data_IF_763611297452
#
_entry.id   IF_763611297452
#
_cell.length_a   1.000
_cell.length_b   1.000
_cell.length_c   1.000
_cell.angle_alpha   90.00
_cell.angle_beta   90.00
_cell.angle_gamma   90.00
#
_symmetry.space_group_name_H-M   'P 1'
#
loop_
_entity.id
_entity.type
_entity.pdbx_description
1 polymer ?
#
# COMPACT_ATOMS: atom_id res chain seq x y z
N UNK A 1 13.38 -2.98 -28.97
CA UNK A 1 14.30 -2.83 -28.14
C UNK A 1 14.54 -1.06 -27.98
N UNK A 2 13.84 -0.34 -27.27
CA UNK A 2 13.79 1.02 -27.27
C UNK A 2 13.12 1.33 -25.85
N UNK A 3 13.46 0.90 -24.92
CA UNK A 3 13.21 1.14 -23.23
C UNK A 3 14.17 0.91 -22.69
N UNK A 4 15.70 1.11 -23.40
CA UNK A 4 17.28 1.48 -22.65
C UNK A 4 17.63 3.32 -21.97
N UNK A 5 17.02 3.78 -22.24
CA UNK A 5 17.45 5.14 -22.56
C UNK A 5 17.39 5.96 -21.29
N UNK A 6 17.04 5.43 -20.45
CA UNK A 6 16.79 5.71 -18.58
C UNK A 6 17.04 5.65 -17.56
N UNK A 7 18.15 5.05 -17.75
CA UNK A 7 18.84 3.99 -16.61
C UNK A 7 18.73 4.63 -14.91
N UNK A 8 19.00 6.24 -15.49
CA UNK A 8 19.11 6.98 -14.27
C UNK A 8 17.87 7.15 -13.75
N UNK A 9 16.71 7.64 -14.70
CA UNK A 9 15.30 7.42 -13.60
C UNK A 9 14.66 6.50 -13.26
N UNK A 10 15.28 4.97 -14.01
CA UNK A 10 14.66 3.54 -13.55
C UNK A 10 15.28 3.69 -12.13
N UNK A 11 16.31 3.89 -12.19
CA UNK A 11 17.46 3.84 -10.80
C UNK A 11 16.60 4.75 -9.65
N UNK A 12 16.89 5.72 -9.65
CA UNK A 12 16.01 6.80 -9.38
C UNK A 12 14.29 7.09 -8.56
N UNK A 13 13.79 5.85 -10.04
CA UNK A 13 11.94 5.78 -9.80
C UNK A 13 12.00 4.41 -8.60
N UNK A 14 12.81 3.19 -8.42
CA UNK A 14 13.26 2.20 -7.80
C UNK A 14 13.21 2.27 -6.41
N UNK A 15 14.25 3.41 -6.11
CA UNK A 15 14.44 4.04 -5.31
C UNK A 15 13.32 4.54 -4.36
N UNK A 16 12.65 5.51 -5.22
CA UNK A 16 11.72 6.17 -4.69
C UNK A 16 10.18 5.63 -4.00
N UNK A 17 10.54 4.31 -5.07
CA UNK A 17 9.35 3.74 -4.84
C UNK A 17 9.81 2.45 -3.18
N UNK A 18 10.87 2.32 -3.41
CA UNK A 18 11.49 1.44 -2.17
C UNK A 18 11.13 2.32 -0.64
N UNK A 19 11.74 3.87 -0.59
CA UNK A 19 11.29 4.84 0.18
C UNK A 19 10.16 4.69 0.66
N UNK A 20 8.66 4.82 -0.18
CA UNK A 20 7.41 4.75 -0.09
C UNK A 20 7.08 3.59 0.36
N UNK A 21 7.37 2.80 0.21
CA UNK A 21 7.26 1.06 0.90
C UNK A 21 8.07 0.92 2.39
N UNK A 22 8.69 2.03 2.94
CA UNK A 22 9.57 2.37 3.93
C UNK A 22 8.62 2.76 4.75
N UNK A 23 8.49 3.46 4.30
CA UNK A 23 7.19 4.97 5.02
C UNK A 23 6.22 4.49 5.44
N UNK A 24 5.71 3.81 4.18
CA UNK A 24 4.05 2.78 4.32
C UNK A 24 4.18 2.05 5.23
N UNK A 25 5.96 0.89 5.58
CA UNK A 25 5.59 0.30 6.94
C UNK A 25 5.15 1.06 8.17
N UNK A 26 6.46 1.86 8.04
CA UNK A 26 6.31 2.92 9.56
C UNK A 26 5.07 4.14 9.89
N UNK A 27 4.73 4.54 8.73
CA UNK A 27 3.14 5.03 9.25
C UNK A 27 2.46 4.00 9.80
N UNK A 28 2.34 2.93 9.36
CA UNK A 28 1.46 1.84 9.89
C UNK A 28 1.59 1.43 11.26
N UNK A 29 3.33 0.98 11.49
CA UNK A 29 3.40 1.11 13.24
C UNK A 29 3.48 2.49 14.61
N UNK A 30 3.84 3.90 13.47
CA UNK A 30 2.87 4.93 13.89
C UNK A 30 1.99 4.62 14.56
N UNK A 31 1.07 4.92 13.67
CA UNK A 31 -0.78 4.64 14.10
C UNK A 31 -0.96 4.00 14.86
N UNK A 32 -0.66 2.70 14.72
CA UNK A 32 -0.43 1.54 15.60
C UNK A 32 -0.04 2.20 16.82
N UNK A 33 0.89 2.55 16.78
CA UNK A 33 1.32 3.15 18.69
C UNK A 33 0.44 4.41 19.12
N UNK A 34 0.50 4.63 18.20
CA UNK A 34 -0.37 6.19 18.57
C UNK A 34 -2.13 6.21 19.62
N UNK A 35 -2.54 4.63 18.39
CA UNK A 35 -3.70 4.16 18.80
C UNK A 35 -3.53 3.28 20.02
N UNK A 36 -2.29 3.15 20.46
CA UNK A 36 -2.42 2.25 21.97
C UNK A 36 -2.07 3.05 23.16
N UNK A 37 -1.60 4.28 22.52
CA UNK A 37 -0.80 5.72 23.42
C UNK A 37 -1.96 6.32 24.09
N UNK A 38 -3.40 6.35 23.29
CA UNK A 38 -4.12 7.08 23.77
C UNK A 38 -5.32 6.63 24.68
N UNK A 39 -4.92 6.68 26.19
CA UNK A 39 -5.75 6.52 27.37
C UNK A 39 -7.13 6.53 27.72
N UNK A 40 -7.53 7.58 26.47
CA UNK A 40 -9.45 7.73 26.21
C UNK A 40 -10.24 6.74 25.46
N UNK A 41 -9.35 5.50 25.54
CA UNK A 41 -10.41 4.73 24.01
C UNK A 41 -10.05 3.54 25.28
N UNK A 42 -11.77 2.71 25.35
CA UNK A 42 -11.85 1.30 25.68
C UNK A 42 -10.85 0.09 24.81
N UNK A 43 -10.72 -0.78 25.65
CA UNK A 43 -9.89 -1.86 24.48
C UNK A 43 -10.21 -2.38 23.57
N UNK A 44 -11.53 -2.26 23.49
CA UNK A 44 -12.23 -2.83 22.23
C UNK A 44 -12.17 -2.37 21.33
N UNK A 45 -12.71 -0.68 21.09
CA UNK A 45 -12.13 0.21 20.38
C UNK A 45 -10.85 0.42 19.97
N UNK A 46 -9.80 0.06 20.79
CA UNK A 46 -8.25 -0.22 19.89
C UNK A 46 -8.33 -0.88 19.11
N UNK A 47 -8.72 -2.40 19.59
CA UNK A 47 -8.52 -3.50 18.69
C UNK A 47 -9.37 -3.45 17.51
N UNK A 48 -10.48 -2.66 17.27
CA UNK A 48 -11.34 -2.67 15.88
C UNK A 48 -10.60 -1.46 15.09
N UNK A 49 -9.62 -0.48 15.53
CA UNK A 49 -8.90 0.10 15.16
C UNK A 49 -7.75 -0.44 14.44
N UNK A 50 -7.05 -0.98 15.29
CA UNK A 50 -6.08 -1.93 14.62
C UNK A 50 -6.41 -2.73 13.74
N UNK A 51 -7.53 -3.54 13.52
CA UNK A 51 -7.97 -4.56 12.57
C UNK A 51 -7.97 -3.86 11.55
N UNK A 52 -8.54 -2.47 11.66
CA UNK A 52 -9.48 -1.50 10.20
C UNK A 52 -7.88 -0.85 9.39
N UNK A 53 -6.55 -0.62 10.23
CA UNK A 53 -5.94 -0.09 9.78
C UNK A 53 -5.25 -1.50 8.67
N UNK A 54 -5.04 -2.63 9.80
CA UNK A 54 -4.22 -3.72 9.21
C UNK A 54 -5.02 -4.58 7.63
N UNK A 55 -6.33 -4.20 7.99
CA UNK A 55 -6.86 -5.02 6.64
C UNK A 55 -7.44 -3.90 5.59
N UNK A 56 -7.50 -2.48 5.73
CA UNK A 56 -7.20 -1.14 4.89
C UNK A 56 -6.26 -1.59 3.39
N UNK A 57 -5.32 -1.63 3.42
CA UNK A 57 -4.29 -1.85 2.61
C UNK A 57 -4.66 -3.51 1.64
N UNK A 58 -5.09 -4.36 2.56
CA UNK A 58 -5.86 -5.38 2.14
C UNK A 58 -7.45 -5.24 0.91
N UNK A 59 -7.93 -4.34 1.73
CA UNK A 59 -9.22 -3.70 0.88
C UNK A 59 -8.78 -2.99 -0.45
N UNK A 60 -8.09 -2.48 -0.52
CA UNK A 60 -7.12 -1.19 -1.66
C UNK A 60 -6.80 -2.36 -2.70
N UNK A 61 -6.41 -3.53 -2.70
CA UNK A 61 -5.36 -4.19 -3.19
C UNK A 61 -6.86 -5.15 -3.90
N UNK A 62 -7.83 -5.52 -3.05
CA UNK A 62 -8.58 -6.38 -3.48
C UNK A 62 -10.06 -5.95 -4.81
N UNK A 63 -9.85 -4.45 -3.78
CA UNK A 63 -11.08 -3.20 -5.08
C UNK A 63 -10.32 -2.73 -6.18
N UNK A 64 -9.08 -2.86 -5.98
CA UNK A 64 -8.46 -2.66 -7.60
C UNK A 64 -8.31 -3.98 -8.46
N UNK A 65 -7.81 -4.94 -7.68
CA UNK A 65 -8.49 -6.39 -8.77
C UNK A 65 -9.68 -6.60 -9.24
N UNK A 66 -10.61 -6.17 -8.58
CA UNK A 66 -12.34 -6.33 -8.83
C UNK A 66 -12.47 -5.24 -9.63
N UNK A 67 -12.02 -4.14 -9.83
CA UNK A 67 -12.24 -3.07 -10.86
C UNK A 67 -11.13 -3.19 -12.37
N UNK A 68 -9.90 -3.36 -11.59
CA UNK A 68 -9.15 -4.17 -13.15
C UNK A 68 -10.23 -4.50 -14.20
N UNK A 69 -10.52 -3.81 -15.18
CA UNK A 69 -11.14 -4.58 -16.42
C UNK A 69 -10.17 -5.61 -17.05
N UNK A 70 -11.10 -6.87 -17.49
CA UNK A 70 -10.22 -7.87 -18.47
C UNK A 70 -9.80 -6.89 -18.92
N UNK A 71 -8.12 -7.37 -19.19
CA UNK A 71 -7.38 -7.42 -20.43
C UNK A 71 -7.81 -7.99 -21.42
N UNK A 72 -8.98 -7.83 -22.62
CA UNK A 72 -9.31 -8.21 -23.55
C UNK A 72 -7.85 -8.55 -24.65
N UNK A 73 -7.40 -9.78 -24.68
CA UNK A 73 -6.44 -9.83 -25.59
C UNK A 73 -6.88 -9.93 -27.03
N UNK A 74 -6.69 -8.91 -27.21
CA UNK A 74 -7.02 -8.52 -29.18
C UNK A 74 -5.68 -8.99 -29.45
N UNK A 75 -5.38 -9.75 -29.55
CA UNK A 75 -4.27 -10.74 -30.54
C UNK A 75 -3.80 -11.86 -30.79
N UNK A 76 -4.97 -12.63 -30.59
CA UNK A 76 -5.72 -13.47 -31.32
C UNK A 76 -6.55 -12.99 -32.50
N UNK A 77 -6.01 -12.26 -33.62
CA UNK A 77 -6.77 -11.86 -35.14
C UNK A 77 -5.37 -11.36 -35.67
#
# INVERSE_FOLDING_TARGET
>A
MLLASYPFLDIMWTMFIFFAWVIWIWLLAIVLADNFRRPDHSGWAKAGWTLFVIFLPLFGVLIYMISRPQQDTAFVS
#
